data_IF_202027704010
#
_entry.id   IF_202027704010
#
_cell.length_a   1.000
_cell.length_b   1.000
_cell.length_c   1.000
_cell.angle_alpha   90.00
_cell.angle_beta   90.00
_cell.angle_gamma   90.00
#
_symmetry.space_group_name_H-M   'P 1'
#
loop_
_entity.id
_entity.type
_entity.pdbx_description
1 polymer ?
#
# COMPACT_ATOMS: atom_id res chain seq x y z
N UNK A 1 -17.13 -5.35 16.45
CA UNK A 1 -16.30 -4.20 15.95
C UNK A 1 -16.26 -4.57 14.82
N UNK A 2 -16.71 -4.02 13.33
CA UNK A 2 -16.48 -4.35 12.35
C UNK A 2 -15.32 -4.51 11.57
N UNK A 3 -14.41 -5.33 11.27
CA UNK A 3 -12.91 -5.16 10.57
C UNK A 3 -13.54 -4.95 9.11
N UNK A 4 -13.46 -3.81 8.73
CA UNK A 4 -14.20 -3.25 7.10
C UNK A 4 -12.69 -4.07 6.23
N UNK A 5 -13.08 -4.90 5.11
CA UNK A 5 -11.69 -4.99 4.16
C UNK A 5 -10.86 -4.10 4.38
N UNK A 6 -9.86 -4.49 4.42
CA UNK A 6 -8.48 -3.92 4.48
C UNK A 6 -8.29 -3.30 3.23
N UNK A 7 -9.30 -2.11 2.81
CA UNK A 7 -8.66 -1.10 1.39
C UNK A 7 -7.59 -0.33 1.71
N UNK A 8 -6.44 -0.39 1.27
CA UNK A 8 -5.01 -0.19 1.16
C UNK A 8 -5.21 1.50 0.89
N UNK A 9 -4.31 2.21 2.19
CA UNK A 9 -4.60 3.66 2.04
C UNK A 9 -3.87 4.29 1.02
N UNK A 10 -4.37 5.19 0.31
CA UNK A 10 -3.77 5.91 -1.02
C UNK A 10 -3.59 7.24 -0.53
N UNK A 11 -3.05 8.08 -1.47
CA UNK A 11 -3.07 9.71 -1.80
C UNK A 11 -2.77 9.93 -0.26
N UNK A 12 -2.85 10.89 0.38
CA UNK A 12 -2.98 12.06 1.42
C UNK A 12 -2.83 11.18 2.81
N UNK A 13 -4.04 10.11 3.02
CA UNK A 13 -3.84 9.37 4.13
C UNK A 13 -2.80 8.38 3.57
N UNK A 14 -2.62 7.66 3.08
CA UNK A 14 -1.03 7.13 2.71
C UNK A 14 0.01 7.93 4.01
N UNK A 15 0.20 8.94 3.07
CA UNK A 15 1.64 9.58 3.18
C UNK A 15 1.38 10.24 5.00
N UNK A 16 -0.24 10.02 5.72
CA UNK A 16 0.28 10.47 6.87
C UNK A 16 0.11 9.43 7.57
N UNK A 17 -0.13 8.02 7.58
CA UNK A 17 -0.06 7.32 8.11
C UNK A 17 1.34 6.40 8.46
N UNK A 18 2.14 6.91 6.61
CA UNK A 18 3.42 6.53 6.66
C UNK A 18 4.49 7.28 7.57
N UNK A 19 4.27 8.65 7.67
CA UNK A 19 4.83 9.49 8.39
C UNK A 19 4.60 8.89 10.03
N UNK A 20 3.64 8.53 9.97
CA UNK A 20 3.27 8.49 11.65
C UNK A 20 4.43 6.98 11.89
N UNK A 21 4.00 6.07 11.12
CA UNK A 21 5.11 4.11 11.04
C UNK A 21 6.20 4.70 10.89
N UNK A 22 6.89 5.90 10.44
CA UNK A 22 8.17 6.08 10.08
C UNK A 22 9.04 5.65 10.74
N UNK A 23 8.94 5.40 12.06
CA UNK A 23 9.52 4.71 13.03
C UNK A 23 9.77 3.09 13.15
N UNK A 24 8.83 2.33 12.11
CA UNK A 24 8.69 1.22 12.27
C UNK A 24 9.08 0.70 10.51
N UNK A 25 9.79 -0.64 10.28
CA UNK A 25 10.18 -0.78 9.17
C UNK A 25 9.38 -0.59 8.34
N UNK A 26 9.53 -0.81 6.85
CA UNK A 26 8.61 -0.57 5.89
C UNK A 26 7.67 -1.64 5.59
N UNK A 27 7.98 -2.90 5.72
CA UNK A 27 6.95 -4.10 5.73
C UNK A 27 6.21 -4.41 6.63
N UNK A 28 6.28 -3.38 8.09
CA UNK A 28 5.04 -3.00 8.91
C UNK A 28 4.10 -2.14 8.73
N UNK A 29 4.62 -0.94 8.46
CA UNK A 29 4.19 0.16 7.63
C UNK A 29 2.87 -0.37 6.53
N UNK A 30 3.55 -0.75 5.33
CA UNK A 30 2.78 -1.61 4.67
C UNK A 30 1.22 -2.44 4.99
N UNK A 31 1.93 -3.37 5.41
CA UNK A 31 0.86 -4.22 6.85
C UNK A 31 -0.39 -3.38 7.33
N UNK A 32 0.10 -2.51 8.08
CA UNK A 32 -0.32 -1.41 8.63
C UNK A 32 -1.44 -0.44 7.76
N UNK A 33 -1.15 -0.33 6.41
CA UNK A 33 -1.37 0.67 5.49
C UNK A 33 -2.46 -0.32 4.65
N UNK A 34 -2.64 -1.32 4.64
CA UNK A 34 -3.56 -2.11 4.15
C UNK A 34 -2.94 -2.84 3.04
N UNK A 35 -1.57 -2.95 2.55
CA UNK A 35 -0.77 -3.44 1.41
C UNK A 35 -0.15 -4.81 1.83
N UNK A 36 -1.06 -5.90 2.44
CA UNK A 36 -0.92 -6.88 2.46
C UNK A 36 -2.12 -8.14 2.15
N UNK A 37 -1.62 -9.34 1.60
CA UNK A 37 -2.69 -10.27 1.72
C UNK A 37 -2.61 -11.56 3.07
N UNK A 38 -3.90 -11.93 3.28
CA UNK A 38 -3.54 -13.10 4.03
C UNK A 38 -3.95 -14.60 2.97
N UNK A 39 -3.28 -15.37 2.79
CA UNK A 39 -3.41 -16.47 2.43
C UNK A 39 -4.16 -17.31 3.18
N UNK A 40 -4.96 -18.37 2.45
CA UNK A 40 -5.74 -19.33 3.08
C UNK A 40 -4.77 -20.45 4.13
N UNK A 41 -3.44 -19.97 4.23
CA UNK A 41 -2.98 -20.92 4.75
C UNK A 41 -2.29 -19.97 6.63
N UNK A 42 -2.97 -18.85 6.47
CA UNK A 42 -2.84 -17.33 7.70
C UNK A 42 -1.21 -16.88 7.12
N UNK A 43 -0.74 -17.15 6.09
CA UNK A 43 0.10 -16.55 5.55
C UNK A 43 0.71 -15.58 5.35
N UNK A 44 0.73 -14.20 6.16
CA UNK A 44 0.73 -12.90 5.63
C UNK A 44 2.13 -12.56 4.72
N UNK A 45 1.42 -11.83 3.71
CA UNK A 45 2.22 -11.41 2.25
C UNK A 45 2.01 -10.22 2.18
N UNK A 46 3.48 -9.33 2.39
CA UNK A 46 3.32 -7.64 2.55
C UNK A 46 3.38 -7.31 1.08
N UNK A 47 2.42 -6.71 0.31
CA UNK A 47 2.94 -6.53 -1.00
C UNK A 47 3.43 -4.80 -1.09
N UNK A 48 4.97 -4.87 -0.74
CA UNK A 48 6.17 -3.65 -1.09
C UNK A 48 5.34 -2.71 -2.30
N UNK A 49 5.34 -4.02 -3.92
CA UNK A 49 5.39 -3.20 -5.00
C UNK A 49 4.05 -2.38 -5.06
N UNK A 50 2.86 -2.08 -4.38
CA UNK A 50 1.71 -1.76 -4.16
C UNK A 50 1.76 -0.35 -3.53
N UNK A 51 2.49 -0.80 -2.11
CA UNK A 51 2.79 0.20 -1.60
C UNK A 51 3.74 1.25 -1.82
N UNK A 52 5.06 0.98 -2.78
CA UNK A 52 5.62 2.21 -3.53
C UNK A 52 5.19 2.82 -4.37
N UNK A 53 4.15 1.84 -5.21
CA UNK A 53 3.05 2.54 -6.08
C UNK A 53 2.54 3.53 -5.57
N UNK A 54 1.54 3.21 -4.16
CA UNK A 54 0.44 4.53 -3.78
C UNK A 54 1.17 5.31 -3.06
N UNK A 55 2.34 5.55 -2.48
CA UNK A 55 3.24 6.44 -2.67
C UNK A 55 3.93 7.41 -3.53
N UNK A 56 3.95 6.56 -4.65
CA UNK A 56 4.26 7.57 -5.82
C UNK A 56 2.91 8.22 -6.42
N UNK A 57 1.78 7.45 -6.08
CA UNK A 57 0.48 8.29 -6.43
C UNK A 57 0.28 9.77 -5.33
N UNK A 58 0.35 9.23 -4.16
CA UNK A 58 0.40 9.92 -3.07
C UNK A 58 1.08 11.14 -3.85
N UNK A 59 2.81 11.50 -4.08
CA UNK A 59 2.71 12.42 -4.43
C UNK A 59 3.02 13.19 -5.78
N UNK A 60 2.18 12.52 -6.17
CA UNK A 60 1.33 13.38 -7.18
C UNK A 60 2.47 12.96 -9.02
N UNK A 61 3.29 12.07 -8.66
CA UNK A 61 3.85 10.63 -9.59
C UNK A 61 2.72 9.92 -9.99
N UNK A 62 2.18 10.08 -11.49
CA UNK A 62 1.99 9.17 -12.55
C UNK A 62 2.50 7.48 -12.49
N UNK A 63 1.55 6.86 -11.97
CA UNK A 63 1.94 5.81 -11.94
C UNK A 63 1.07 4.93 -13.11
N UNK A 64 1.71 4.64 -14.78
CA UNK A 64 0.74 4.33 -15.40
C UNK A 64 0.63 2.91 -15.04
N UNK A 65 -0.71 2.01 -14.46
CA UNK A 65 -1.02 1.21 -14.34
C UNK A 65 -1.39 0.09 -15.62
N UNK A 66 -0.96 0.81 -16.82
CA UNK A 66 -0.96 0.45 -18.71
C UNK A 66 0.54 1.06 -19.03
N UNK A 67 1.13 -0.30 -19.84
CA UNK A 67 1.68 -0.31 -20.62
C UNK A 67 0.73 -0.23 -21.98
N UNK A 68 -0.14 0.15 -21.93
CA UNK A 68 -0.11 1.07 -23.49
C UNK A 68 0.13 2.08 -23.66
N UNK A 69 1.10 1.17 -24.20
CA UNK A 69 1.68 1.72 -25.71
C UNK A 69 0.85 1.48 -27.08
N UNK A 70 0.64 2.18 -27.67
CA UNK A 70 -0.08 2.68 -28.81
C UNK A 70 1.06 2.41 -29.42
N UNK A 71 0.81 1.15 -30.02
CA UNK A 71 2.07 0.24 -31.59
C UNK A 71 1.38 -0.53 -32.20
#
# INVERSE_FOLDING_TARGET
MTEPATAPLTGKALLQKVKELAHLPRRETAKRCGYYTVTKNNQTRVNLTEFYDALLVAKGLPLDPEGTKDG
#
